data_IF_459017570161
#
_entry.id   IF_459017570161
#
_cell.length_a   1.000
_cell.length_b   1.000
_cell.length_c   1.000
_cell.angle_alpha   90.00
_cell.angle_beta   90.00
_cell.angle_gamma   90.00
#
_symmetry.space_group_name_H-M   'P 1'
#
loop_
_entity.id
_entity.type
_entity.pdbx_description
1 polymer ?
#
# COMPACT_ATOMS: atom_id res chain seq x y z
N UNK A 1 -3.92 -5.75 4.78
CA UNK A 1 -5.06 -4.89 5.49
C UNK A 1 -5.73 -4.17 4.66
N UNK A 2 -6.74 -3.98 4.95
CA UNK A 2 -8.02 -3.45 3.84
C UNK A 2 -8.72 -2.77 4.55
N UNK A 3 -10.02 -2.01 3.58
CA UNK A 3 -11.00 -1.19 3.85
C UNK A 3 -11.99 -1.75 3.43
N UNK A 4 -13.06 -2.11 4.64
CA UNK A 4 -14.00 -3.04 4.55
C UNK A 4 -15.47 -2.64 3.72
N UNK A 5 -15.88 -1.59 3.60
CA UNK A 5 -17.23 -1.20 3.05
C UNK A 5 -17.40 -1.41 1.42
N UNK A 6 -16.58 -1.94 0.89
CA UNK A 6 -15.86 -2.30 -0.65
C UNK A 6 -16.11 -3.25 -0.50
N UNK A 7 -15.16 -4.51 0.53
CA UNK A 7 -14.50 -5.92 0.47
C UNK A 7 -15.36 -6.94 0.38
N UNK A 8 -16.74 -7.08 1.08
CA UNK A 8 -17.76 -8.16 0.66
C UNK A 8 -17.64 -9.10 -0.31
N UNK A 9 -17.61 -8.38 -1.25
CA UNK A 9 -17.51 -9.33 -2.76
C UNK A 9 -16.17 -9.58 -3.24
N UNK A 10 -15.32 -9.06 -2.77
CA UNK A 10 -13.55 -9.48 -2.78
C UNK A 10 -13.35 -10.39 -1.97
N UNK A 11 -13.89 -10.45 -0.80
CA UNK A 11 -13.95 -11.44 0.69
C UNK A 11 -14.63 -12.93 -0.14
N UNK A 12 -15.60 -12.65 -0.39
CA UNK A 12 -16.47 -14.06 -0.84
C UNK A 12 -16.06 -14.66 -2.30
N UNK A 13 -15.35 -13.74 -2.70
CA UNK A 13 -14.06 -14.52 -4.05
C UNK A 13 -13.29 -15.24 -3.77
N UNK A 14 -12.38 -14.90 -2.52
CA UNK A 14 -11.26 -15.07 -1.94
C UNK A 14 -11.48 -15.92 -1.30
N UNK A 15 -12.64 -16.53 -0.40
CA UNK A 15 -13.01 -17.36 0.16
C UNK A 15 -13.79 -19.07 -1.05
N UNK A 16 -14.14 -18.37 -2.28
CA UNK A 16 -14.57 -19.59 -3.51
C UNK A 16 -12.96 -19.66 -4.23
N UNK A 17 -12.29 -18.44 -4.05
CA UNK A 17 -11.08 -19.18 -4.97
C UNK A 17 -9.91 -20.31 -3.86
N UNK A 18 -10.37 -20.62 -2.75
CA UNK A 18 -10.05 -21.47 -1.58
C UNK A 18 -8.58 -20.57 -0.81
N UNK A 19 -8.88 -19.15 -1.03
CA UNK A 19 -7.65 -18.71 -0.28
C UNK A 19 -8.05 -18.77 1.25
N UNK A 20 -8.18 -20.10 1.99
CA UNK A 20 -8.23 -20.13 3.44
C UNK A 20 -6.93 -19.87 3.83
N UNK A 21 -6.12 -19.61 3.86
CA UNK A 21 -5.32 -18.78 4.53
C UNK A 21 -5.03 -17.41 4.52
N UNK A 22 -6.15 -16.91 4.11
CA UNK A 22 -5.79 -15.30 3.96
C UNK A 22 -6.78 -14.98 4.86
N UNK A 23 -5.77 -14.23 5.42
CA UNK A 23 -6.70 -13.09 6.96
C UNK A 23 -6.94 -11.75 6.52
N UNK A 24 -7.72 -11.50 6.59
CA UNK A 24 -8.12 -10.04 6.38
C UNK A 24 -8.35 -9.21 7.77
N UNK A 25 -7.31 -7.95 7.90
CA UNK A 25 -7.55 -7.16 8.70
C UNK A 25 -7.89 -5.84 8.44
N UNK A 26 -8.60 -5.24 9.33
CA UNK A 26 -8.91 -4.37 8.70
C UNK A 26 -8.18 -2.88 9.42
N UNK A 27 -7.72 -1.39 8.71
CA UNK A 27 -6.80 -0.48 9.11
C UNK A 27 -7.28 -0.02 10.51
N UNK A 28 -8.42 -0.22 10.42
CA UNK A 28 -9.32 0.80 11.63
C UNK A 28 -9.39 -0.24 13.15
N UNK A 29 -8.72 -1.35 12.74
CA UNK A 29 -9.01 -2.37 13.83
C UNK A 29 -6.88 -2.40 14.71
N UNK A 30 -6.18 -1.64 14.04
CA UNK A 30 -4.80 -1.26 14.30
C UNK A 30 -4.87 -1.15 16.01
N UNK A 31 -4.79 -1.76 16.73
CA UNK A 31 -3.66 -1.44 18.05
C UNK A 31 -3.14 -2.07 18.72
N UNK A 32 -2.29 -1.99 19.82
CA UNK A 32 -1.40 -2.16 20.19
C UNK A 32 -1.04 -3.93 20.38
N UNK A 33 -2.29 -4.74 20.43
CA UNK A 33 -2.64 -6.08 20.69
C UNK A 33 -2.56 -6.64 19.36
N UNK A 34 -3.24 -5.95 18.31
CA UNK A 34 -3.04 -6.19 16.48
C UNK A 34 -1.32 -6.26 16.72
N UNK A 35 -0.69 -5.35 16.47
CA UNK A 35 0.82 -4.88 16.22
C UNK A 35 1.50 -6.02 16.82
N UNK A 36 0.81 -6.17 17.85
CA UNK A 36 1.64 -8.08 18.49
C UNK A 36 2.07 -8.99 18.07
N UNK A 37 0.45 -8.78 17.59
CA UNK A 37 0.43 -10.57 16.65
C UNK A 37 0.79 -9.99 15.38
N UNK A 38 0.58 -9.21 14.80
CA UNK A 38 1.18 -8.81 13.60
C UNK A 38 3.05 -9.25 13.63
N UNK A 39 3.54 -8.76 14.86
CA UNK A 39 4.93 -9.16 14.70
C UNK A 39 4.98 -10.32 14.74
N UNK A 40 4.32 -11.29 15.82
CA UNK A 40 5.04 -12.48 15.93
C UNK A 40 4.06 -13.28 14.79
N UNK A 41 3.55 -13.27 13.84
CA UNK A 41 2.99 -13.79 12.71
C UNK A 41 4.02 -13.45 11.47
N UNK A 42 4.56 -12.23 11.67
CA UNK A 42 6.04 -12.23 10.37
C UNK A 42 6.79 -13.10 11.22
N UNK A 43 7.56 -13.07 12.25
CA UNK A 43 8.72 -13.65 12.54
C UNK A 43 8.90 -15.33 12.66
N UNK A 44 7.15 -15.43 12.10
CA UNK A 44 6.53 -16.83 11.83
C UNK A 44 7.26 -17.28 10.17
N UNK A 45 7.59 -16.31 9.61
CA UNK A 45 7.61 -16.11 7.93
C UNK A 45 6.25 -16.08 7.28
N UNK A 46 5.53 -14.94 8.24
CA UNK A 46 4.05 -15.19 7.36
C UNK A 46 4.29 -13.64 6.79
N UNK A 47 3.24 -13.39 5.73
CA UNK A 47 3.56 -12.29 4.79
C UNK A 47 2.28 -10.88 5.48
N UNK A 48 2.36 -9.65 5.14
CA UNK A 48 1.36 -8.98 5.73
C UNK A 48 1.62 -7.95 4.26
N UNK A 49 0.39 -8.14 3.56
CA UNK A 49 0.30 -7.12 2.32
C UNK A 49 -0.55 -5.99 2.52
N UNK A 50 -0.34 -4.91 2.08
CA UNK A 50 -1.17 -3.56 2.02
C UNK A 50 -1.10 -2.52 1.03
N UNK A 51 -2.07 -2.09 0.53
CA UNK A 51 -2.22 -1.78 -1.15
C UNK A 51 -1.74 -0.04 -0.10
N UNK A 52 -0.53 0.36 -1.51
CA UNK A 52 0.50 1.44 -1.06
C UNK A 52 -0.13 2.69 -1.85
N UNK A 53 -1.25 2.76 -2.38
CA UNK A 53 -1.30 3.64 -3.65
C UNK A 53 -3.00 4.19 -3.26
N UNK A 54 -3.67 3.53 -2.58
CA UNK A 54 -4.84 4.05 -2.34
C UNK A 54 -4.41 4.98 -0.78
N UNK A 55 -5.25 6.67 -0.36
CA UNK A 55 -5.30 7.20 0.04
C UNK A 55 -6.75 7.04 1.03
N UNK A 56 -7.39 6.52 2.45
CA UNK A 56 -8.37 6.59 2.80
C UNK A 56 -9.22 7.70 2.12
N UNK A 57 -10.80 7.62 2.01
CA UNK A 57 -11.58 8.39 1.67
C UNK A 57 -11.97 9.20 3.26
N UNK A 58 -11.70 8.73 3.77
CA UNK A 58 -12.09 9.94 5.43
C UNK A 58 -10.60 9.16 6.60
N UNK A 59 -9.83 11.17 6.49
CA UNK A 59 -9.10 10.95 8.26
C UNK A 59 -7.67 10.10 7.76
N UNK A 60 -7.47 9.48 6.45
CA UNK A 60 -5.90 9.14 6.54
C UNK A 60 -5.09 9.72 6.35
N UNK A 61 -3.81 10.05 7.21
CA UNK A 61 -2.70 10.93 7.02
C UNK A 61 -2.17 10.60 5.73
N UNK A 62 -1.76 11.61 4.56
CA UNK A 62 -0.99 11.11 3.48
C UNK A 62 0.28 12.17 3.15
N UNK A 63 0.67 11.56 1.93
CA UNK A 63 1.83 12.71 1.88
C UNK A 63 2.23 12.76 0.30
N UNK A 64 2.11 14.04 0.08
CA UNK A 64 2.19 14.63 -1.15
C UNK A 64 3.56 14.48 -1.95
N UNK A 65 3.63 13.63 -3.15
CA UNK A 65 4.68 13.10 -3.71
C UNK A 65 4.27 13.49 -5.13
N UNK A 66 5.90 13.75 -5.98
CA UNK A 66 5.51 13.64 -7.45
C UNK A 66 5.20 12.21 -7.77
N UNK A 67 4.31 12.16 -8.73
CA UNK A 67 3.51 10.86 -9.36
C UNK A 67 3.42 11.11 -10.70
N UNK A 68 4.23 10.88 -11.68
CA UNK A 68 3.86 10.67 -13.37
C UNK A 68 4.20 11.95 -13.67
N UNK A 69 5.17 12.94 -12.97
CA UNK A 69 5.02 14.26 -13.75
C UNK A 69 4.22 15.26 -12.74
N UNK A 70 3.21 15.15 -11.92
CA UNK A 70 1.97 15.76 -10.90
C UNK A 70 2.28 15.45 -9.74
N UNK A 71 1.98 16.28 -8.70
CA UNK A 71 2.10 16.10 -7.10
C UNK A 71 0.72 15.42 -7.29
N UNK A 72 0.99 13.63 -6.18
CA UNK A 72 -0.41 13.04 -5.71
C UNK A 72 0.06 13.03 -4.38
N UNK A 73 -1.16 12.63 -4.40
CA UNK A 73 -0.85 12.19 -2.69
C UNK A 73 -1.08 10.55 -2.24
N UNK A 74 -0.52 10.09 -1.55
CA UNK A 74 0.24 8.60 -0.81
C UNK A 74 -0.12 8.63 0.30
N UNK A 75 -0.72 7.50 1.19
CA UNK A 75 -0.98 7.05 2.19
C UNK A 75 0.51 7.09 2.63
N UNK A 76 0.30 7.55 4.11
CA UNK A 76 1.96 7.11 5.41
C UNK A 76 1.54 5.65 5.78
N UNK A 77 0.81 5.01 6.02
CA UNK A 77 0.05 3.68 6.06
C UNK A 77 1.11 3.26 6.62
N UNK A 78 1.72 2.04 5.22
CA UNK A 78 2.30 1.08 4.76
C UNK A 78 3.82 1.88 5.30
N UNK A 79 4.12 2.60 5.28
CA UNK A 79 5.71 2.75 5.81
C UNK A 79 5.72 3.17 7.30
N UNK A 80 4.33 3.93 7.92
CA UNK A 80 4.52 3.68 9.14
C UNK A 80 4.34 1.87 10.02
N UNK A 81 3.51 1.27 9.39
CA UNK A 81 3.63 -0.14 9.47
C UNK A 81 4.78 -0.93 9.50
N UNK A 82 5.38 -0.85 7.99
CA UNK A 82 6.50 -1.33 8.05
C UNK A 82 8.05 -0.96 8.78
N UNK A 83 7.71 0.33 9.48
CA UNK A 83 9.02 0.93 10.43
C UNK A 83 8.58 0.47 11.69
N UNK A 84 7.19 0.14 11.88
CA UNK A 84 6.88 -0.45 13.50
C UNK A 84 7.00 -1.73 13.81
N UNK A 85 6.90 -2.18 12.78
CA UNK A 85 7.09 -3.92 12.31
C UNK A 85 8.43 -4.35 12.21
N UNK A 86 9.33 -3.43 11.54
CA UNK A 86 11.00 -3.39 11.15
C UNK A 86 10.90 -4.68 10.46
N UNK A 87 9.94 -4.95 9.72
CA UNK A 87 10.53 -5.82 8.59
C UNK A 87 10.87 -5.16 6.99
N UNK A 88 11.26 -6.44 6.24
CA UNK A 88 11.62 -6.20 5.04
C UNK A 88 10.35 -5.68 4.01
N UNK A 89 10.42 -5.14 3.46
CA UNK A 89 9.16 -4.72 2.60
C UNK A 89 9.67 -4.89 0.95
N UNK A 90 8.52 -5.60 0.43
CA UNK A 90 8.78 -6.14 -1.39
C UNK A 90 6.73 -5.55 -1.69
N UNK A 91 7.53 -5.01 -3.01
CA UNK A 91 6.87 -4.90 -4.19
C UNK A 91 6.19 -6.09 -4.67
N UNK A 92 4.89 -6.15 -4.33
CA UNK A 92 3.69 -7.66 -4.95
C UNK A 92 2.76 -6.49 -6.50
N UNK A 93 3.71 -6.72 -7.60
CA UNK A 93 2.69 -6.14 -9.15
C UNK A 93 2.19 -7.42 -9.41
N UNK A 94 0.95 -7.01 -10.75
CA UNK A 94 0.61 -8.09 -11.00
C UNK A 94 -0.02 -7.64 -12.59
N UNK A 95 0.95 -7.80 -13.82
CA UNK A 95 0.93 -7.21 -15.14
C UNK A 95 0.32 -7.90 -16.09
N UNK A 96 -0.59 -7.82 -17.38
CA UNK A 96 -1.21 -8.83 -18.08
C UNK A 96 -0.33 -8.21 -18.91
N UNK A 97 0.55 -9.34 -19.54
CA UNK A 97 1.57 -9.00 -20.64
C UNK A 97 1.34 -9.99 -21.46
N UNK A 98 1.25 -9.83 -23.40
CA UNK A 98 0.77 -11.04 -24.29
C UNK A 98 -0.26 -12.06 -23.79
N UNK A 99 -1.37 -11.50 -23.00
CA UNK A 99 -2.10 -12.41 -22.85
C UNK A 99 -2.10 -13.14 -21.12
N UNK A 100 -1.10 -13.30 -20.89
CA UNK A 100 -0.80 -14.00 -19.71
C UNK A 100 -0.34 -12.92 -18.01
N UNK A 101 -0.80 -13.36 -17.19
CA UNK A 101 -0.28 -12.69 -15.98
C UNK A 101 0.85 -12.91 -15.20
N UNK A 102 1.79 -12.06 -15.77
CA UNK A 102 3.14 -11.75 -14.59
C UNK A 102 2.96 -11.31 -13.13
N UNK A 103 3.12 -11.69 -12.07
CA UNK A 103 3.09 -11.33 -11.02
C UNK A 103 4.64 -11.27 -10.54
N UNK A 104 5.07 -10.04 -10.23
CA UNK A 104 6.45 -9.00 -10.17
C UNK A 104 6.38 -9.01 -8.32
N UNK A 105 7.47 -10.05 -7.70
CA UNK A 105 7.58 -9.73 -6.32
C UNK A 105 9.39 -9.34 -6.58
N UNK A 106 9.45 -7.91 -6.49
CA UNK A 106 10.90 -7.16 -6.15
C UNK A 106 11.21 -7.04 -4.65
N UNK A 107 12.27 -7.07 -4.11
CA UNK A 107 12.88 -6.20 -2.82
C UNK A 107 12.48 -4.77 -2.60
N UNK A 108 11.79 -4.18 -2.29
CA UNK A 108 12.48 -2.96 -2.24
C UNK A 108 12.53 -2.10 -0.89
N UNK A 109 13.07 -2.15 0.37
CA UNK A 109 13.76 -1.87 1.35
C UNK A 109 14.05 -3.34 2.32
N UNK A 110 14.89 -3.22 2.62
CA UNK A 110 15.44 -4.46 3.85
C UNK A 110 15.10 -4.39 5.17
N UNK A 111 14.62 -2.56 5.04
CA UNK A 111 14.10 -2.13 6.79
C UNK A 111 13.17 -0.53 6.24
N UNK A 112 12.20 -0.09 7.13
CA UNK A 112 12.18 0.84 7.12
C UNK A 112 12.20 1.69 8.42
N UNK A 113 13.40 2.72 8.49
CA UNK A 113 14.19 2.82 9.97
C UNK A 113 13.87 4.39 9.56
N UNK A 114 13.39 4.94 10.92
CA UNK A 114 14.17 6.49 10.88
C UNK A 114 13.92 6.65 12.71
N UNK A 115 14.56 8.30 12.77
CA UNK A 115 15.03 8.92 14.18
C UNK A 115 13.89 8.96 14.67
N UNK A 116 13.46 9.33 15.82
CA UNK A 116 12.09 10.40 16.40
C UNK A 116 11.91 11.61 15.72
N UNK A 117 13.02 12.59 15.41
CA UNK A 117 13.34 14.10 14.64
C UNK A 117 13.10 13.82 12.90
N UNK A 118 13.17 12.92 12.15
CA UNK A 118 13.11 12.97 10.68
C UNK A 118 12.20 11.79 10.61
N UNK A 119 10.99 11.29 11.22
CA UNK A 119 10.25 10.31 11.22
C UNK A 119 9.27 11.03 9.39
N UNK A 120 8.60 12.11 9.73
CA UNK A 120 8.28 12.96 8.96
C UNK A 120 8.69 12.64 7.64
N UNK A 121 9.65 13.05 7.66
CA UNK A 121 11.01 13.16 6.18
C UNK A 121 11.44 12.31 5.64
N UNK A 122 11.60 10.96 6.35
CA UNK A 122 11.83 9.43 6.04
C UNK A 122 10.57 8.94 5.26
N UNK A 123 9.39 9.11 6.10
CA UNK A 123 8.13 8.84 5.31
C UNK A 123 8.12 9.63 3.84
N UNK A 124 8.29 10.33 3.94
CA UNK A 124 8.23 10.97 2.27
C UNK A 124 9.09 10.58 1.61
N UNK A 125 10.54 10.55 1.87
CA UNK A 125 11.46 9.72 1.20
C UNK A 125 10.46 8.21 0.52
N UNK A 126 10.20 7.31 1.77
CA UNK A 126 10.01 6.21 1.11
C UNK A 126 8.58 6.41 0.58
N UNK A 127 8.20 6.94 0.65
CA UNK A 127 6.61 7.43 -0.29
C UNK A 127 6.97 7.58 -2.11
N UNK A 128 8.08 8.61 -1.95
CA UNK A 128 8.53 9.29 -3.10
C UNK A 128 9.35 7.82 -4.14
N UNK A 129 10.15 7.51 -2.83
CA UNK A 129 10.89 5.52 -3.99
C UNK A 129 9.37 5.17 -4.51
N UNK A 130 8.49 5.16 -3.71
CA UNK A 130 7.42 4.10 -4.02
C UNK A 130 6.70 4.34 -5.28
N UNK A 131 6.56 5.71 -5.44
CA UNK A 131 5.67 6.62 -6.61
C UNK A 131 6.59 6.63 -7.63
N UNK A 132 7.62 6.75 -7.41
CA UNK A 132 8.84 6.46 -8.92
C UNK A 132 8.92 5.16 -9.42
N UNK A 133 8.90 4.47 -8.51
CA UNK A 133 8.66 2.89 -8.80
C UNK A 133 7.53 2.12 -9.42
N UNK A 134 6.40 2.71 -9.13
CA UNK A 134 4.86 2.70 -9.00
C UNK A 134 4.80 3.15 -10.57
N UNK A 135 5.02 4.79 -10.63
CA UNK A 135 5.26 5.30 -12.01
C UNK A 135 5.77 4.44 -12.85
N UNK A 136 7.09 3.76 -12.95
CA UNK A 136 7.65 3.16 -13.89
C UNK A 136 6.76 1.97 -14.90
N UNK A 137 6.16 0.92 -13.66
CA UNK A 137 5.14 0.12 -13.78
C UNK A 137 3.70 0.30 -14.95
N UNK A 138 3.67 1.73 -14.31
CA UNK A 138 2.19 2.32 -14.78
C UNK A 138 2.60 2.62 -16.15
N UNK A 139 3.82 3.23 -16.53
CA UNK A 139 4.50 3.81 -17.96
C UNK A 139 4.26 2.52 -18.82
N UNK A 140 4.82 1.16 -18.11
CA UNK A 140 5.02 0.19 -19.09
C UNK A 140 3.56 -0.27 -19.29
N UNK A 141 2.29 -0.66 -18.55
CA UNK A 141 0.93 -1.10 -18.76
C UNK A 141 0.38 0.02 -18.35
N UNK A 142 -0.01 1.28 -19.36
CA UNK A 142 -1.04 2.39 -18.09
C UNK A 142 -2.38 1.79 -18.39
N UNK A 143 -2.75 1.00 -19.12
CA UNK A 143 -4.18 0.86 -18.95
C UNK A 143 -4.64 -0.09 -17.76
N UNK A 144 -3.16 -0.99 -17.30
CA UNK A 144 -3.64 -1.64 -16.14
C UNK A 144 -3.63 -1.18 -14.56
N UNK A 145 -3.04 -0.06 -14.63
CA UNK A 145 -3.66 0.89 -13.30
C UNK A 145 -4.70 1.36 -13.34
N UNK A 146 -5.63 0.59 -12.49
CA UNK A 146 -6.88 0.74 -12.62
C UNK A 146 -7.74 1.96 -11.33
N UNK A 147 -7.62 2.93 -11.89
CA UNK A 147 -7.52 4.25 -11.08
C UNK A 147 -8.88 5.28 -11.88
N UNK A 148 -9.70 5.13 -11.34
CA UNK A 148 -10.94 5.32 -11.75
C UNK A 148 -11.11 7.01 -11.30
N UNK A 149 -10.69 7.33 -10.23
CA UNK A 149 -10.55 8.89 -9.20
C UNK A 149 -9.74 9.81 -9.64
N UNK A 150 -10.35 11.04 -9.36
CA UNK A 150 -9.41 12.02 -9.97
C UNK A 150 -8.11 12.02 -8.65
N UNK A 151 -6.99 11.28 -9.16
CA UNK A 151 -5.69 10.88 -8.29
C UNK A 151 -4.95 11.66 -7.90
N UNK A 152 -4.46 13.17 -8.74
CA UNK A 152 -4.12 14.41 -8.62
C UNK A 152 -4.80 15.65 -7.67
N UNK A 153 -6.05 15.37 -8.00
CA UNK A 153 -6.95 16.58 -7.09
C UNK A 153 -5.95 16.63 -5.87
N UNK A 154 -6.36 17.77 -5.60
CA UNK A 154 -5.95 18.36 -3.95
C UNK A 154 -7.47 18.79 -3.46
N UNK A 155 -7.60 18.89 -1.83
CA UNK A 155 -8.58 19.09 -1.74
C UNK A 155 -9.49 20.56 -1.88
N UNK A 156 -8.45 21.30 -2.46
CA UNK A 156 -9.09 22.75 -3.00
C UNK A 156 -9.90 22.49 -4.47
N UNK A 157 -9.22 21.65 -5.06
CA UNK A 157 -10.29 21.22 -6.29
C UNK A 157 -11.22 20.46 -6.06
N UNK A 158 -11.84 20.24 -5.04
CA UNK A 158 -12.98 19.42 -4.72
C UNK A 158 -14.03 20.33 -3.92
N UNK A 159 -13.66 21.77 -4.05
CA UNK A 159 -15.07 22.28 -3.73
C UNK A 159 -15.57 23.29 -4.66
N UNK A 160 -17.06 22.97 -4.81
CA UNK A 160 -17.43 23.63 -5.66
C UNK A 160 -18.09 25.41 -5.74
#
# INVERSE_FOLDING_TARGET
>A
LVHTKHAERFNRLLGEAGASNLRLIQVSELDPAIMLQLSQRLDRGEWLAIAGDRVPLHGGRNVRVDFLGHPAAFPQGPWLLAGLLKCPVNLLLCLKQQGRYQVILEPFADAVQWKRNDRQQMIAQWTARYAERLGQYCLQAPQQWFNFYPFWKTDDDLDP
#
